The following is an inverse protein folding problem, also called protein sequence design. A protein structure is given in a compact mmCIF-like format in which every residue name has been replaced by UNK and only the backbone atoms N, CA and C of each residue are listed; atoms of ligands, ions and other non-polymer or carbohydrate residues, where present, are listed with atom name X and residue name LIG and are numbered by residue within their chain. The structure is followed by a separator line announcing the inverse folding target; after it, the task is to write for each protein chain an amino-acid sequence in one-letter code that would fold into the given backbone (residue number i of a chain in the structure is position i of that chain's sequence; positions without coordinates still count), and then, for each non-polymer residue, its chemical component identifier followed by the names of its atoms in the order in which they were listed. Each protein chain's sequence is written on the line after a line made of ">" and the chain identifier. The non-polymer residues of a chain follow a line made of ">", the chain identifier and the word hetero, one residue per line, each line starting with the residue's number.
data_IF_061612356669
#
_entry.id   IF_061612356669
#
_cell.length_a   1.000
_cell.length_b   1.000
_cell.length_c   1.000
_cell.angle_alpha   90.00
_cell.angle_beta   90.00
_cell.angle_gamma   90.00
#
_symmetry.space_group_name_H-M   'P 1'
#
loop_
_entity.id
_entity.type
_entity.pdbx_description
1 polymer ?
#
# COMPACT_ATOMS: atom_id res chain seq x y z
N UNK A 1 58.01 9.62 -16.01
CA UNK A 1 56.92 10.13 -13.95
C UNK A 1 56.25 10.81 -14.19
N UNK A 2 55.06 10.38 -14.54
CA UNK A 2 53.91 11.79 -14.45
C UNK A 2 54.22 12.71 -13.14
N UNK A 3 54.60 13.56 -12.86
CA UNK A 3 54.04 14.31 -11.48
C UNK A 3 53.36 14.93 -11.76
N UNK A 4 52.26 14.46 -10.21
CA UNK A 4 50.82 15.19 -10.19
C UNK A 4 51.22 16.40 -9.35
N UNK A 5 50.11 17.07 -10.21
CA UNK A 5 50.19 18.84 -9.69
C UNK A 5 50.27 19.00 -8.44
N UNK A 6 51.31 19.91 -7.44
CA UNK A 6 50.80 20.26 -6.38
C UNK A 6 49.36 20.27 -5.57
N UNK A 7 48.73 21.70 -6.82
CA UNK A 7 47.88 21.81 -6.52
C UNK A 7 46.55 20.47 -6.22
N UNK A 8 46.57 19.56 -6.72
CA UNK A 8 45.82 18.21 -7.02
C UNK A 8 46.28 17.37 -5.66
N UNK A 9 47.02 17.85 -5.37
CA UNK A 9 47.70 17.07 -3.82
C UNK A 9 46.90 17.74 -2.85
N UNK A 10 46.93 19.12 -2.76
CA UNK A 10 46.30 19.79 -1.50
C UNK A 10 45.10 20.01 -2.04
N UNK A 11 44.18 20.32 -2.82
CA UNK A 11 42.83 19.66 -3.27
C UNK A 11 42.39 18.47 -2.29
N UNK A 12 43.05 17.32 -2.81
CA UNK A 12 42.98 15.51 -2.30
C UNK A 12 43.20 15.52 -0.41
N UNK A 13 43.95 16.72 -0.09
CA UNK A 13 44.52 16.81 1.20
C UNK A 13 43.28 17.12 2.33
N UNK A 14 42.83 18.52 1.54
CA UNK A 14 41.49 19.26 2.10
C UNK A 14 40.50 18.41 1.94
N UNK A 15 40.41 18.06 1.45
CA UNK A 15 39.10 17.49 0.91
C UNK A 15 39.08 15.90 1.88
N UNK A 16 40.08 15.46 2.32
CA UNK A 16 40.21 14.16 3.10
C UNK A 16 40.23 14.65 4.21
N UNK A 17 40.88 16.09 4.73
CA UNK A 17 40.53 16.25 5.87
C UNK A 17 39.07 16.73 6.41
N UNK A 18 38.04 17.35 5.16
CA UNK A 18 36.57 17.75 5.43
C UNK A 18 36.02 16.76 5.66
N UNK A 19 36.21 15.74 4.90
CA UNK A 19 35.75 14.29 4.98
C UNK A 19 36.22 13.68 6.27
N UNK A 20 36.81 14.13 6.68
CA UNK A 20 37.30 13.46 8.71
C UNK A 20 36.77 14.34 9.41
N UNK A 21 36.29 15.39 9.26
CA UNK A 21 35.81 16.69 9.89
C UNK A 21 34.27 16.60 10.03
N UNK A 22 33.75 16.00 9.35
CA UNK A 22 31.93 16.38 8.73
C UNK A 22 31.55 14.70 8.32
N UNK A 23 30.61 14.21 9.08
CA UNK A 23 29.86 13.48 9.41
C UNK A 23 28.58 13.48 8.80
N UNK A 24 27.97 12.73 7.77
CA UNK A 24 27.02 13.03 6.45
C UNK A 24 26.33 11.36 6.15
N UNK A 25 25.23 11.10 6.45
CA UNK A 25 24.46 10.21 5.82
C UNK A 25 23.18 10.54 5.53
N UNK A 26 22.63 9.79 4.58
CA UNK A 26 21.22 10.02 3.76
C UNK A 26 20.26 9.11 3.90
N UNK A 27 19.67 9.32 3.99
CA UNK A 27 18.03 8.31 4.07
C UNK A 27 16.97 8.67 2.92
N UNK A 28 16.80 7.94 2.17
CA UNK A 28 15.62 8.29 1.16
C UNK A 28 14.36 6.86 1.60
N UNK A 29 13.49 7.23 0.89
CA UNK A 29 11.98 6.54 1.16
C UNK A 29 11.76 5.77 -0.13
N UNK A 30 11.53 4.49 -0.74
CA UNK A 30 11.45 4.47 -2.04
C UNK A 30 9.60 3.85 -1.79
N UNK A 31 9.35 3.91 -3.21
CA UNK A 31 8.14 4.07 -3.35
C UNK A 31 8.02 2.91 -4.12
N UNK A 32 6.80 1.05 -4.04
CA UNK A 32 6.61 0.34 -4.34
C UNK A 32 5.16 0.17 -4.80
N UNK A 33 4.48 0.74 -5.82
CA UNK A 33 3.19 0.97 -5.87
C UNK A 33 2.46 -0.16 -7.11
N UNK A 34 0.78 -0.64 -6.10
CA UNK A 34 0.61 -1.64 -7.23
C UNK A 34 -0.92 -1.50 -7.11
N UNK A 35 -2.08 -2.00 -7.80
CA UNK A 35 -3.43 -1.99 -7.75
C UNK A 35 -4.12 -3.45 -7.82
N UNK A 36 -5.05 -3.51 -7.35
CA UNK A 36 -5.78 -4.79 -7.09
C UNK A 36 -7.06 -4.23 -7.26
N UNK A 37 -7.91 -4.93 -8.40
CA UNK A 37 -9.30 -5.37 -8.35
C UNK A 37 -10.14 -5.84 -7.68
N UNK A 38 -10.99 -6.06 -7.08
CA UNK A 38 -11.90 -7.15 -6.43
C UNK A 38 -13.63 -6.80 -7.15
N UNK A 39 -13.72 -7.80 -7.97
CA UNK A 39 -15.23 -7.29 -8.29
C UNK A 39 -16.44 -8.59 -7.59
N UNK A 40 -17.07 -7.78 -7.23
CA UNK A 40 -18.07 -8.27 -6.56
C UNK A 40 -19.74 -8.19 -7.27
N UNK A 41 -20.01 -9.66 -7.83
CA UNK A 41 -21.12 -9.69 -8.47
C UNK A 41 -22.45 -9.69 -7.64
N UNK A 42 -23.75 -9.25 -8.31
CA UNK A 42 -24.64 -9.13 -7.58
C UNK A 42 -24.65 -8.53 -6.04
N UNK A 43 -24.17 -7.37 -6.08
CA UNK A 43 -23.91 -6.80 -4.89
C UNK A 43 -25.10 -6.78 -3.97
N UNK A 44 -26.26 -6.73 -4.38
CA UNK A 44 -27.67 -6.44 -4.06
C UNK A 44 -27.60 -7.76 -3.14
N UNK A 45 -27.48 -8.90 -3.51
CA UNK A 45 -28.01 -10.57 -3.14
C UNK A 45 -26.82 -10.59 -2.34
N UNK A 46 -25.83 -10.27 -2.47
CA UNK A 46 -24.50 -10.68 -1.85
C UNK A 46 -24.46 -9.99 -0.53
N UNK A 47 -24.96 -8.44 -0.38
CA UNK A 47 -24.74 -7.65 0.77
C UNK A 47 -26.36 -8.67 1.94
N UNK A 48 -27.16 -8.82 1.35
CA UNK A 48 -28.15 -9.47 2.00
C UNK A 48 -28.15 -10.72 2.91
N UNK A 49 -26.79 -11.45 2.24
CA UNK A 49 -26.35 -12.86 2.57
C UNK A 49 -25.45 -12.74 4.15
N UNK A 50 -24.94 -11.22 3.38
CA UNK A 50 -23.60 -11.29 4.30
C UNK A 50 -24.25 -10.62 5.79
N UNK A 51 -23.50 -11.09 7.02
CA UNK A 51 -24.02 -10.79 8.47
C UNK A 51 -23.03 -9.64 8.80
N UNK A 52 -22.76 -8.68 9.63
CA UNK A 52 -22.60 -7.97 10.19
C UNK A 52 -21.23 -8.39 10.73
N UNK A 53 -19.99 -7.41 10.31
CA UNK A 53 -18.38 -8.13 10.54
C UNK A 53 -17.98 -9.65 10.06
N UNK A 54 -19.04 -9.82 8.69
CA UNK A 54 -18.61 -10.91 8.21
C UNK A 54 -18.03 -9.93 6.84
N UNK A 55 -17.05 -10.44 6.16
CA UNK A 55 -16.16 -9.98 4.76
C UNK A 55 -16.21 -10.95 4.07
N UNK A 56 -15.99 -10.29 2.39
CA UNK A 56 -15.01 -11.08 1.23
C UNK A 56 -13.97 -11.27 1.21
N UNK A 57 -13.37 -11.78 0.81
CA UNK A 57 -11.62 -12.00 0.93
C UNK A 57 -11.73 -11.50 -0.98
N UNK A 58 -10.88 -10.77 -1.29
CA UNK A 58 -9.86 -11.23 -2.15
C UNK A 58 -9.37 -12.28 -2.47
N UNK A 59 -8.82 -12.17 -3.90
CA UNK A 59 -7.81 -13.27 -4.21
C UNK A 59 -6.25 -12.61 -3.75
N UNK A 60 -5.16 -12.90 -2.86
CA UNK A 60 -3.99 -12.84 -3.54
C UNK A 60 -3.53 -12.06 -4.25
N UNK A 61 -2.78 -10.56 -3.40
CA UNK A 61 -1.97 -10.21 -5.01
C UNK A 61 -0.37 -9.33 -4.20
N UNK A 62 0.06 -9.46 -5.02
CA UNK A 62 1.50 -9.13 -4.62
C UNK A 62 2.37 -7.32 -4.76
N UNK A 63 2.59 -6.30 -4.08
CA UNK A 63 3.39 -5.65 -4.15
C UNK A 63 3.93 -5.08 -3.23
N UNK A 64 5.49 -4.70 -3.35
CA UNK A 64 6.35 -4.36 -3.21
C UNK A 64 7.41 -5.56 -2.50
N UNK A 65 6.87 -6.83 -3.15
CA UNK A 65 7.59 -7.92 -2.86
C UNK A 65 6.95 -8.91 -1.63
N UNK A 66 5.57 -8.25 -1.32
CA UNK A 66 4.87 -8.60 0.02
C UNK A 66 3.05 -8.73 -0.53
N UNK A 67 3.26 -10.08 0.09
CA UNK A 67 1.47 -10.25 -0.45
C UNK A 67 0.71 -9.95 0.74
N UNK A 68 -0.71 -9.50 0.05
CA UNK A 68 -1.45 -8.55 0.73
C UNK A 68 -2.82 -9.40 0.11
N UNK A 69 -4.12 -9.06 1.02
CA UNK A 69 -5.35 -9.08 0.97
C UNK A 69 -5.85 -8.17 1.24
N UNK A 70 -7.24 -7.91 0.20
CA UNK A 70 -8.07 -7.57 0.62
C UNK A 70 -9.89 -7.48 1.13
N UNK A 71 -9.87 -7.30 2.57
CA UNK A 71 -11.09 -8.33 3.08
C UNK A 71 -12.03 -6.63 3.14
N UNK A 72 -13.61 -7.18 2.28
CA UNK A 72 -14.43 -6.16 2.21
C UNK A 72 -15.41 -6.60 3.07
N UNK A 73 -16.32 -5.97 4.24
CA UNK A 73 -17.15 -5.98 4.72
C UNK A 73 -18.40 -5.27 4.40
N UNK A 74 -19.66 -5.68 3.47
CA UNK A 74 -20.67 -5.01 3.26
C UNK A 74 -21.56 -4.02 4.42
N UNK A 75 -21.21 -4.72 5.20
CA UNK A 75 -22.16 -4.23 6.32
C UNK A 75 -21.44 -4.11 7.85
N UNK A 76 -20.27 -3.70 7.62
CA UNK A 76 -19.27 -2.66 8.17
C UNK A 76 -18.31 -3.98 9.03
N UNK A 77 -17.43 -3.44 9.22
CA UNK A 77 -16.11 -4.84 10.62
C UNK A 77 -16.82 -4.83 11.55
N UNK A 78 -17.75 -4.16 12.64
CA UNK A 78 -17.92 -4.63 13.84
C UNK A 78 -19.03 -5.31 13.94
N UNK A 79 -19.24 -6.34 14.57
CA UNK A 79 -19.80 -7.29 14.80
C UNK A 79 -20.92 -6.67 16.13
N UNK A 80 -20.48 -5.65 16.93
CA UNK A 80 -21.56 -5.12 17.70
C UNK A 80 -23.11 -4.39 17.61
N UNK A 81 -24.13 -4.56 18.37
CA UNK A 81 -25.13 -3.94 17.80
C UNK A 81 -25.27 -2.41 17.91
N UNK A 82 -24.50 -2.29 17.97
CA UNK A 82 -23.83 -0.68 17.96
C UNK A 82 -22.77 -0.22 16.93
N UNK A 83 -23.00 -1.51 16.03
CA UNK A 83 -21.84 -0.80 14.63
C UNK A 83 -22.92 0.16 14.00
N UNK A 84 -22.24 1.04 13.57
CA UNK A 84 -22.80 1.99 12.53
C UNK A 84 -23.53 1.33 11.35
N UNK A 85 -24.91 1.15 11.46
CA UNK A 85 -26.22 0.64 10.61
C UNK A 85 -25.29 1.43 9.09
N UNK A 86 -25.07 0.44 8.05
CA UNK A 86 -24.93 0.70 6.52
C UNK A 86 -23.96 1.43 6.35
N UNK A 87 -23.11 1.40 6.66
CA UNK A 87 -21.44 1.69 6.18
C UNK A 87 -20.93 -0.01 5.91
N UNK A 88 -20.10 0.16 4.50
CA UNK A 88 -19.48 -1.04 4.15
C UNK A 88 -17.99 -0.19 4.30
N UNK A 89 -16.97 -1.15 5.26
CA UNK A 89 -15.61 -1.37 5.97
C UNK A 89 -14.61 -2.00 4.54
N UNK A 90 -13.77 -1.33 4.56
CA UNK A 90 -12.07 -1.94 3.85
C UNK A 90 -11.44 -2.24 4.61
N UNK A 91 -10.49 -3.34 4.66
CA UNK A 91 -9.37 -3.43 5.28
C UNK A 91 -8.18 -4.58 4.87
N UNK A 92 -7.21 -3.75 4.20
CA UNK A 92 -5.81 -4.41 4.15
C UNK A 92 -5.36 -5.14 4.82
N UNK A 93 -5.01 -6.32 4.11
CA UNK A 93 -4.72 -7.37 4.93
C UNK A 93 -3.14 -7.69 4.84
N UNK A 94 -1.75 -7.52 5.80
CA UNK A 94 -0.75 -8.24 5.31
C UNK A 94 -0.57 -9.53 5.54
N UNK A 95 -0.34 -10.48 4.47
CA UNK A 95 -0.06 -12.26 4.59
C UNK A 95 1.57 -12.31 4.98
N UNK A 96 2.71 -11.14 4.74
CA UNK A 96 3.50 -11.72 4.67
C UNK A 96 4.41 -11.83 3.05
N UNK A 97 4.91 -12.88 3.05
CA UNK A 97 5.44 -13.75 2.05
C UNK A 97 5.10 -14.15 1.07
N UNK A 98 5.14 -13.81 -0.90
CA UNK A 98 4.19 -14.85 -1.72
C UNK A 98 4.61 -16.39 -1.27
N UNK A 99 3.62 -17.14 -1.65
CA UNK A 99 3.44 -18.35 -1.82
C UNK A 99 4.85 -18.92 -2.28
N UNK A 100 5.36 -18.10 -3.58
CA UNK A 100 6.45 -18.69 -4.53
C UNK A 100 7.64 -18.50 -3.77
N UNK A 101 7.91 -17.46 -2.46
CA UNK A 101 9.05 -17.75 -2.06
C UNK A 101 9.44 -19.39 -1.58
N UNK A 102 10.90 -19.54 -1.21
CA UNK A 102 11.35 -20.57 -0.99
C UNK A 102 10.96 -20.80 0.46
N UNK A 103 10.29 -21.71 0.78
CA UNK A 103 10.04 -22.19 2.30
C UNK A 103 10.64 -22.03 2.96
N UNK A 104 11.94 -21.69 2.94
CA UNK A 104 13.32 -21.92 4.28
C UNK A 104 12.77 -20.65 4.76
N UNK A 105 12.50 -19.71 3.90
CA UNK A 105 12.16 -18.50 4.27
C UNK A 105 11.42 -17.92 5.29
N UNK A 106 9.99 -18.89 5.12
CA UNK A 106 8.81 -18.99 5.51
C UNK A 106 8.42 -19.37 6.89
N UNK A 107 10.04 -20.04 7.39
CA UNK A 107 10.65 -20.19 9.02
C UNK A 107 10.42 -18.85 9.24
N UNK A 108 10.91 -17.34 8.67
CA UNK A 108 11.53 -16.23 9.65
C UNK A 108 10.31 -15.68 9.73
N UNK A 109 9.88 -14.84 10.49
CA UNK A 109 9.30 -13.80 10.86
C UNK A 109 9.49 -12.73 9.66
N UNK A 110 7.85 -12.77 8.63
CA UNK A 110 7.68 -11.33 7.73
C UNK A 110 8.04 -10.57 8.59
N UNK A 111 9.22 -9.56 8.18
CA UNK A 111 9.41 -8.01 8.40
C UNK A 111 7.99 -7.51 8.24
N UNK A 112 7.79 -6.40 9.44
CA UNK A 112 6.73 -5.29 9.07
C UNK A 112 7.17 -4.66 8.09
N UNK A 113 5.70 -4.32 7.43
CA UNK A 113 5.93 -3.35 5.98
C UNK A 113 5.07 -2.06 6.68
N UNK A 114 5.57 -0.79 6.43
CA UNK A 114 5.04 0.49 6.07
C UNK A 114 4.34 0.43 4.67
N UNK A 115 2.67 0.74 4.60
CA UNK A 115 2.80 0.88 2.88
C UNK A 115 1.26 2.10 3.35
N UNK A 116 0.57 2.60 2.49
CA UNK A 116 -0.28 3.13 2.14
C UNK A 116 -1.27 2.50 1.10
N UNK A 117 -2.73 2.73 1.62
CA UNK A 117 -3.08 2.46 0.95
C UNK A 117 -4.47 3.03 0.37
N UNK A 118 -5.31 3.03 -0.77
CA UNK A 118 -6.59 4.06 -1.81
C UNK A 118 -7.74 2.54 -1.88
N UNK A 119 -8.66 3.34 -1.42
CA UNK A 119 -9.72 2.23 -2.07
C UNK A 119 -10.36 3.06 -2.81
N UNK A 120 -10.58 2.62 -4.15
CA UNK A 120 -11.96 3.20 -4.41
C UNK A 120 -13.19 1.90 -4.93
N UNK A 121 -14.37 2.84 -5.37
CA UNK A 121 -15.33 1.68 -5.59
C UNK A 121 -15.99 2.29 -7.26
N UNK A 122 -15.81 1.31 -7.81
CA UNK A 122 -16.20 1.44 -9.41
C UNK A 122 -17.02 1.39 -9.83
N UNK A 123 -18.40 1.35 -10.69
CA UNK A 123 -19.26 1.34 -10.61
C UNK A 123 -19.43 -0.68 -11.94
N UNK A 124 -20.47 -0.43 -12.59
CA UNK A 124 -20.20 -1.52 -13.38
C UNK A 124 -19.77 -1.13 -14.90
N UNK A 125 -19.39 0.58 -15.30
CA UNK A 125 -19.02 1.14 -16.44
C UNK A 125 -17.60 1.03 -15.47
N UNK A 126 -17.11 0.97 -14.73
CA UNK A 126 -15.41 1.46 -14.65
C UNK A 126 -15.32 2.89 -13.78
N UNK A 127 -16.28 3.45 -13.74
CA UNK A 127 -16.37 5.13 -13.06
C UNK A 127 -16.13 4.92 -11.83
N UNK A 128 -15.30 6.08 -11.05
CA UNK A 128 -15.24 5.34 -9.94
C UNK A 128 -16.63 6.72 -9.15
N UNK A 129 -16.82 5.97 -7.84
CA UNK A 129 -18.31 6.35 -7.57
C UNK A 129 -17.62 6.68 -6.15
N UNK A 130 -16.52 6.50 -5.58
CA UNK A 130 -16.19 7.15 -4.36
C UNK A 130 -14.32 6.58 -3.89
N UNK A 131 -13.46 7.32 -3.50
CA UNK A 131 -12.31 7.01 -3.34
C UNK A 131 -12.34 7.44 -1.56
N UNK A 132 -11.51 6.38 -0.61
CA UNK A 132 -10.69 6.56 0.21
C UNK A 132 -9.41 6.22 0.97
N UNK A 133 -8.45 7.30 0.92
CA UNK A 133 -7.15 6.99 0.87
C UNK A 133 -7.07 7.09 2.76
N UNK A 134 -6.15 5.80 3.01
CA UNK A 134 -5.60 5.58 4.15
C UNK A 134 -4.08 5.90 3.88
N UNK A 135 -3.87 6.40 5.25
CA UNK A 135 -2.54 7.22 5.58
C UNK A 135 -1.37 5.88 6.04
N UNK A 136 0.09 6.25 5.45
CA UNK A 136 0.93 5.41 5.75
C UNK A 136 0.74 4.55 7.22
N UNK A 137 0.74 3.10 6.98
CA UNK A 137 0.56 2.84 8.63
C UNK A 137 1.81 1.30 8.55
N UNK A 138 1.85 1.09 9.56
CA UNK A 138 2.97 -0.33 9.58
C UNK A 138 2.03 -1.88 9.38
N UNK A 139 2.24 -2.79 8.78
CA UNK A 139 1.51 -3.75 8.56
C UNK A 139 2.55 -4.72 9.45
N UNK A 140 2.15 -5.84 10.24
CA UNK A 140 2.80 -7.35 10.71
C UNK A 140 1.93 -7.96 10.23
N UNK A 141 2.34 -9.20 10.40
CA UNK A 141 1.73 -10.50 9.84
C UNK A 141 0.92 -11.39 11.44
N UNK A 142 1.06 -10.52 12.62
CA UNK A 142 0.43 -11.04 13.65
C UNK A 142 -1.12 -10.34 14.46
N UNK A 143 -0.16 -9.12 13.65
CA UNK A 143 -1.19 -7.91 14.67
C UNK A 143 -2.09 -7.23 13.21
N UNK A 144 -3.33 -7.50 13.34
CA UNK A 144 -4.34 -6.42 12.35
C UNK A 144 -5.12 -5.37 12.13
N UNK A 145 -4.53 -4.43 12.13
CA UNK A 145 -5.56 -3.43 12.19
C UNK A 145 -7.11 -2.62 12.04
N UNK A 146 -7.67 -2.13 12.68
CA UNK A 146 -8.57 -2.27 12.45
C UNK A 146 -9.35 -2.06 10.87
N UNK A 147 -10.61 -1.98 10.76
CA UNK A 147 -10.81 -1.96 8.83
C UNK A 147 -11.54 -0.43 9.30
N UNK A 148 -11.35 0.32 8.07
CA UNK A 148 -11.48 1.34 7.53
C UNK A 148 -12.63 1.52 6.90
N UNK A 149 -13.66 2.47 7.40
CA UNK A 149 -14.87 2.70 7.04
C UNK A 149 -14.69 3.59 5.54
N UNK A 150 -15.42 2.87 3.91
CA UNK A 150 -14.55 3.51 2.91
C UNK A 150 -16.20 3.90 2.46
N UNK A 151 -17.38 3.76 2.83
CA UNK A 151 -18.88 4.32 1.61
C UNK A 151 -20.04 3.75 2.95
N UNK A 152 -20.99 4.28 2.44
CA UNK A 152 -22.34 3.63 2.77
C UNK A 152 -22.49 2.80 2.16
N UNK A 153 -23.74 2.32 2.65
CA UNK A 153 -24.64 1.19 1.96
C UNK A 153 -25.28 1.80 0.83
N UNK A 154 -25.83 2.92 1.13
CA UNK A 154 -26.40 3.53 -0.23
C UNK A 154 -25.96 4.14 -1.38
N UNK A 155 -24.58 4.11 -1.00
CA UNK A 155 -23.67 4.84 -1.99
C UNK A 155 -23.28 3.69 -2.76
N UNK A 156 -22.94 2.18 -2.18
CA UNK A 156 -22.81 1.27 -2.94
C UNK A 156 -23.64 0.52 -3.61
N UNK A 157 -25.04 0.33 -3.11
CA UNK A 157 -26.47 0.75 -3.61
C UNK A 157 -26.66 1.12 -5.08
N UNK A 158 -26.64 2.27 -5.00
CA UNK A 158 -26.15 3.46 -5.84
C UNK A 158 -25.29 2.85 -7.26
N UNK A 159 -23.94 2.60 -6.76
CA UNK A 159 -23.28 2.00 -7.36
C UNK A 159 -23.72 0.78 -8.56
N UNK A 160 -23.98 0.18 -7.31
CA UNK A 160 -24.09 -1.41 -8.47
C UNK A 160 -25.25 -0.74 -9.78
N UNK A 161 -26.31 -0.21 -9.26
CA UNK A 161 -27.39 0.37 -9.75
C UNK A 161 -27.67 0.85 -11.63
N UNK A 162 -26.02 2.05 -11.08
CA UNK A 162 -25.76 2.33 -12.53
C UNK A 162 -25.71 1.62 -13.79
N UNK A 163 -25.39 0.28 -13.95
CA UNK A 163 -25.28 -0.03 -14.89
C UNK A 163 -27.02 -0.77 -15.41
N UNK A 164 -27.80 -0.37 -14.45
CA UNK A 164 -29.30 -0.60 -14.87
C UNK A 164 -29.81 -2.24 -14.53
N UNK A 165 -28.63 -2.77 -14.40
CA UNK A 165 -29.13 -4.16 -13.88
C UNK A 165 -29.42 -4.39 -12.39
N UNK A 166 -30.43 -5.11 -11.78
CA UNK A 166 -30.86 -5.30 -10.99
C UNK A 166 -29.83 -6.12 -10.08
N UNK A 167 -29.32 -7.00 -11.16
CA UNK A 167 -27.82 -7.88 -10.59
C UNK A 167 -26.77 -7.13 -10.48
N UNK A 168 -26.73 -5.92 -10.29
CA UNK A 168 -25.66 -5.44 -10.67
C UNK A 168 -24.29 -5.38 -9.83
N UNK A 169 -23.57 -5.56 -10.48
CA UNK A 169 -21.96 -5.68 -9.40
C UNK A 169 -20.98 -4.63 -9.11
N UNK A 170 -19.95 -4.44 -8.17
CA UNK A 170 -19.06 -3.29 -8.02
C UNK A 170 -18.12 -3.75 -7.96
N UNK A 171 -16.66 -2.62 -8.46
CA UNK A 171 -15.66 -3.43 -8.60
C UNK A 171 -14.91 -2.21 -7.35
N UNK A 172 -14.16 -3.25 -6.37
CA UNK A 172 -13.27 -2.78 -5.54
C UNK A 172 -11.86 -2.41 -5.65
N UNK A 173 -11.34 -1.05 -6.21
CA UNK A 173 -10.07 -1.10 -6.35
C UNK A 173 -9.20 -0.71 -5.17
N UNK A 174 -8.26 -1.02 -4.98
CA UNK A 174 -7.21 -1.10 -3.48
C UNK A 174 -5.76 -0.58 -4.52
N UNK A 175 -5.29 0.45 -4.23
CA UNK A 175 -3.71 0.76 -4.86
C UNK A 175 -3.26 0.99 -3.46
N UNK A 176 -2.21 0.53 -3.47
CA UNK A 176 -1.54 -0.13 -2.59
C UNK A 176 0.43 1.11 -2.76
N UNK A 177 0.51 1.08 -1.77
CA UNK A 177 2.28 1.98 -2.17
C UNK A 177 2.79 1.66 -0.80
N UNK A 178 3.32 0.68 -1.02
CA UNK A 178 4.83 0.11 -0.07
C UNK A 178 5.68 0.60 -0.02
N UNK A 179 6.22 1.36 1.36
CA UNK A 179 7.15 2.44 1.81
C UNK A 179 8.89 1.42 2.02
N UNK A 180 9.79 1.92 1.48
CA UNK A 180 10.79 1.22 1.92
C UNK A 180 11.71 2.54 2.39
N UNK A 181 12.27 2.74 3.58
CA UNK A 181 13.79 3.58 4.43
C UNK A 181 14.79 2.91 3.64
N UNK A 182 15.46 3.18 2.74
CA UNK A 182 16.88 2.89 2.52
C UNK A 182 18.09 4.18 2.48
N UNK A 183 19.17 3.46 3.20
CA UNK A 183 20.66 4.16 3.24
C UNK A 183 20.37 4.43 2.01
N UNK A 184 20.81 5.63 1.69
CA UNK A 184 21.40 6.37 0.11
C UNK A 184 23.09 6.51 0.84
N UNK A 185 23.83 6.31 -0.34
CA UNK A 185 25.17 6.30 -0.02
C UNK A 185 25.82 8.10 -0.44
N UNK A 186 26.53 8.22 0.32
CA UNK A 186 26.52 10.25 -0.30
C UNK A 186 26.86 10.29 -1.39
N UNK A 187 27.81 9.84 -2.18
CA UNK A 187 28.07 9.90 -3.89
C UNK A 187 26.71 9.62 -4.04
N UNK A 188 25.72 8.88 -4.02
CA UNK A 188 24.72 9.16 -5.42
C UNK A 188 23.29 9.88 -4.39
N UNK A 189 23.81 10.44 -3.68
CA UNK A 189 22.54 11.71 -3.02
C UNK A 189 23.56 13.06 -4.01
N UNK A 190 24.81 13.16 -3.28
CA UNK A 190 24.98 14.20 -4.79
C UNK A 190 24.99 14.26 -5.78
N UNK A 191 25.66 13.00 -6.47
CA UNK A 191 24.96 12.75 -8.14
C UNK A 191 24.17 12.74 -8.70
N UNK A 192 22.66 12.84 -7.83
CA UNK A 192 21.72 13.13 -8.23
C UNK A 192 21.16 14.59 -7.78
N UNK A 193 21.53 15.19 -6.85
CA UNK A 193 21.19 17.02 -6.67
C UNK A 193 22.04 17.79 -7.94
N UNK A 194 23.57 17.07 -8.44
CA UNK A 194 24.01 17.70 -9.15
C UNK A 194 22.47 17.62 -11.01
N UNK A 195 22.37 16.32 -11.01
CA UNK A 195 21.60 16.15 -11.95
C UNK A 195 19.99 16.81 -12.19
N UNK A 196 19.59 17.08 -10.75
CA UNK A 196 18.13 17.60 -11.05
C UNK A 196 18.03 18.98 -11.01
N UNK A 197 19.69 19.96 -11.19
CA UNK A 197 19.83 21.28 -11.42
C UNK A 197 19.81 21.40 -12.91
N UNK A 198 19.60 20.27 -14.02
CA UNK A 198 19.55 20.29 -15.30
C UNK A 198 18.45 19.91 -15.57
#
# INVERSE_FOLDING_TARGET
>A
MSSSSPALRALGGAWRRAREAVSFSSTRVRHKTGAHLHRIDNYSGTMSAALPGHHIESAPFVVGGHEWKLHFYPNGADESASASPGRASVKLVYRGYPWWRPALLHLLRPPDVTAAYKVSVLDSEGNRVLSRACRPRRFSAWWHEDAENVATAKELRSAAMRGGKEDGGIVVRCDVTVMKLEKESSVRWYLRQLVSKF
#
